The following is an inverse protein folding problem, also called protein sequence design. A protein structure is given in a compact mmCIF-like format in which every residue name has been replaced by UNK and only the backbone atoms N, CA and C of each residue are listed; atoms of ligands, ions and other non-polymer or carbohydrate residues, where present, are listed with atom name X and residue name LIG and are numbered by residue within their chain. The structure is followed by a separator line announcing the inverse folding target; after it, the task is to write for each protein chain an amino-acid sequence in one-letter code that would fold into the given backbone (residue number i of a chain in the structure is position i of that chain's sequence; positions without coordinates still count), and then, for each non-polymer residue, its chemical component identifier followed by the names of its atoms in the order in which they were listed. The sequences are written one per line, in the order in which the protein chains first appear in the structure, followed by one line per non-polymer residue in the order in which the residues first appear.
data_IF_218936870292
#
_entry.id   IF_218936870292
#
_cell.length_a   1.000
_cell.length_b   1.000
_cell.length_c   1.000
_cell.angle_alpha   90.00
_cell.angle_beta   90.00
_cell.angle_gamma   90.00
#
_symmetry.space_group_name_H-M   'P 1'
#
loop_
_entity.id
_entity.type
_entity.pdbx_description
1 polymer ?
#
# COMPACT_ATOMS: atom_id res chain seq x y z
N UNK A 1 -32.60 15.79 11.32
CA UNK A 1 -32.45 14.30 10.03
C UNK A 1 -32.26 15.15 9.44
N UNK A 2 -32.60 16.06 8.60
CA UNK A 2 -32.05 16.82 7.20
C UNK A 2 -30.71 17.43 7.26
N UNK A 3 -30.09 18.38 8.08
CA UNK A 3 -28.95 18.75 8.94
C UNK A 3 -27.86 17.97 8.58
N UNK A 4 -28.32 17.02 9.42
CA UNK A 4 -27.26 15.74 10.02
C UNK A 4 -26.78 14.58 8.21
N UNK A 5 -28.02 14.75 7.67
CA UNK A 5 -27.95 14.14 6.58
C UNK A 5 -26.64 14.45 5.67
N UNK A 6 -26.80 16.37 4.89
CA UNK A 6 -26.76 16.80 4.51
C UNK A 6 -25.24 17.29 5.32
N UNK A 7 -25.06 17.66 6.47
CA UNK A 7 -23.32 17.63 6.93
C UNK A 7 -22.83 16.43 6.92
N UNK A 8 -23.13 14.92 7.08
CA UNK A 8 -22.68 13.42 7.13
C UNK A 8 -21.80 13.77 5.39
N UNK A 9 -22.89 14.26 4.42
CA UNK A 9 -22.82 14.00 2.83
C UNK A 9 -21.52 14.81 2.75
N UNK A 10 -21.75 16.19 3.01
CA UNK A 10 -20.98 17.60 2.47
C UNK A 10 -19.11 16.91 3.29
N UNK A 11 -19.40 16.68 4.70
CA UNK A 11 -18.04 15.97 5.08
C UNK A 11 -16.93 14.81 4.02
N UNK A 12 -18.13 13.58 3.63
CA UNK A 12 -17.54 12.86 2.93
C UNK A 12 -16.77 13.12 1.44
N UNK A 13 -18.12 14.23 1.23
CA UNK A 13 -17.30 14.99 -0.21
C UNK A 13 -15.86 15.47 -0.01
N UNK A 14 -15.95 16.23 0.84
CA UNK A 14 -14.54 17.10 1.65
C UNK A 14 -13.55 16.36 1.67
N UNK A 15 -14.11 14.99 2.53
CA UNK A 15 -12.49 14.22 2.75
C UNK A 15 -12.45 13.01 1.70
N UNK A 16 -13.39 13.00 0.47
CA UNK A 16 -12.77 11.90 -0.20
C UNK A 16 -13.34 12.11 -1.84
N UNK A 17 -13.57 13.16 -1.90
CA UNK A 17 -13.61 13.79 -3.16
C UNK A 17 -15.42 13.50 -4.01
N UNK A 18 -16.08 13.87 -4.91
CA UNK A 18 -17.33 13.42 -5.16
C UNK A 18 -16.63 12.21 -5.80
N UNK A 19 -17.75 10.83 -6.13
CA UNK A 19 -18.22 9.72 -6.53
C UNK A 19 -19.45 9.72 -7.10
N UNK A 20 -19.50 8.83 -8.29
CA UNK A 20 -20.62 8.71 -8.56
C UNK A 20 -21.82 7.96 -7.43
N UNK A 21 -21.94 7.57 -6.83
CA UNK A 21 -22.54 7.39 -5.77
C UNK A 21 -23.09 8.55 -5.01
N UNK A 22 -22.04 9.40 -4.68
CA UNK A 22 -22.29 10.68 -3.74
C UNK A 22 -23.00 11.29 -4.65
N UNK A 23 -23.40 12.03 -6.09
CA UNK A 23 -23.57 12.44 -6.87
C UNK A 23 -25.22 12.17 -6.71
N UNK A 24 -25.60 10.63 -6.79
CA UNK A 24 -27.26 10.49 -7.08
C UNK A 24 -27.35 10.58 -5.32
N UNK A 25 -26.69 10.42 -4.17
CA UNK A 25 -26.99 10.89 -2.60
C UNK A 25 -27.28 12.25 -2.48
N UNK A 26 -25.96 13.42 -3.51
CA UNK A 26 -27.10 14.52 -3.39
C UNK A 26 -27.98 14.74 -3.93
N UNK A 27 -28.40 14.18 -5.08
CA UNK A 27 -29.87 14.28 -6.06
C UNK A 27 -30.86 13.96 -5.04
N UNK A 28 -30.56 12.49 -4.28
CA UNK A 28 -31.60 12.40 -3.44
C UNK A 28 -31.97 13.21 -2.50
N UNK A 29 -31.11 13.84 -1.61
CA UNK A 29 -31.19 14.82 -0.29
C UNK A 29 -31.85 15.87 -1.12
N UNK A 30 -31.57 16.33 -2.02
CA UNK A 30 -31.90 17.65 -3.01
C UNK A 30 -33.86 17.72 -2.91
N UNK A 31 -34.21 16.36 -3.55
CA UNK A 31 -35.42 15.64 -3.89
C UNK A 31 -36.39 15.51 -2.07
N UNK A 32 -35.85 15.03 -1.32
CA UNK A 32 -35.89 14.86 -0.21
C UNK A 32 -36.10 16.30 0.85
N UNK A 33 -34.96 17.40 0.34
CA UNK A 33 -35.24 18.60 1.03
C UNK A 33 -36.28 19.01 0.69
N UNK A 34 -36.51 19.31 -0.90
CA UNK A 34 -37.72 19.93 -1.72
C UNK A 34 -38.79 19.38 -0.68
N UNK A 35 -38.88 17.59 -0.85
CA UNK A 35 -40.23 17.61 -0.46
C UNK A 35 -40.54 17.64 1.01
N UNK A 36 -39.63 17.58 1.84
CA UNK A 36 -39.94 18.49 3.09
C UNK A 36 -40.71 19.85 3.47
N UNK A 37 -39.50 20.62 2.49
CA UNK A 37 -39.77 22.20 2.05
C UNK A 37 -41.19 22.15 1.78
N UNK A 38 -42.02 21.34 0.61
CA UNK A 38 -43.87 21.58 0.35
C UNK A 38 -44.28 21.06 1.26
N UNK A 39 -43.76 20.08 2.51
CA UNK A 39 -45.00 19.29 3.19
C UNK A 39 -44.86 20.56 4.04
N UNK A 40 -43.54 21.07 5.08
CA UNK A 40 -43.72 22.56 5.77
C UNK A 40 -44.75 23.46 4.96
N UNK A 41 -44.59 23.90 3.92
CA UNK A 41 -45.32 25.08 3.33
C UNK A 41 -46.66 24.53 3.35
N UNK A 42 -47.20 23.08 3.45
CA UNK A 42 -48.42 22.48 3.44
C UNK A 42 -49.04 22.75 1.99
N UNK A 43 -48.12 23.03 1.26
CA UNK A 43 -48.52 22.96 -0.33
C UNK A 43 -48.53 21.01 -1.05
N UNK A 44 -49.39 20.07 -0.04
CA UNK A 44 -49.06 18.46 -0.52
C UNK A 44 -49.80 18.27 -1.90
N UNK A 45 -50.42 19.12 -2.89
CA UNK A 45 -51.23 18.68 -4.16
C UNK A 45 -50.14 18.74 -4.88
N UNK A 46 -48.63 19.55 -4.62
CA UNK A 46 -47.64 19.45 -5.82
C UNK A 46 -46.74 18.43 -5.81
N UNK A 47 -46.90 17.20 -5.47
CA UNK A 47 -45.94 16.07 -5.15
C UNK A 47 -45.30 15.91 -6.87
N UNK A 48 -46.35 16.11 -7.50
CA UNK A 48 -46.22 15.73 -8.69
C UNK A 48 -45.16 16.51 -9.40
N UNK A 49 -44.69 17.39 -9.01
CA UNK A 49 -43.77 18.40 -9.53
C UNK A 49 -42.41 18.06 -9.11
N UNK A 50 -42.58 17.66 -7.63
CA UNK A 50 -41.04 16.52 -6.98
C UNK A 50 -41.34 15.33 -7.65
N UNK A 51 -42.04 14.27 -8.11
CA UNK A 51 -41.58 13.51 -9.33
C UNK A 51 -40.75 13.75 -10.21
N UNK A 52 -41.82 14.46 -11.04
CA UNK A 52 -41.49 15.13 -12.17
C UNK A 52 -40.03 15.57 -12.52
N UNK A 53 -39.33 16.18 -11.35
CA UNK A 53 -38.01 16.92 -10.56
C UNK A 53 -37.07 15.75 -10.71
N UNK A 54 -37.24 14.94 -9.84
CA UNK A 54 -36.72 14.09 -9.57
C UNK A 54 -36.50 12.96 -10.81
N UNK A 55 -37.44 12.67 -11.54
CA UNK A 55 -37.57 12.43 -12.84
C UNK A 55 -35.97 12.86 -13.84
N UNK A 56 -36.35 14.27 -14.02
CA UNK A 56 -35.73 14.81 -14.88
C UNK A 56 -34.26 15.53 -14.31
N UNK A 57 -34.15 15.07 -13.06
CA UNK A 57 -32.43 15.19 -12.47
C UNK A 57 -31.93 13.79 -12.58
N UNK A 58 -32.60 12.62 -12.32
CA UNK A 58 -32.09 11.47 -12.39
C UNK A 58 -31.75 11.17 -14.21
N UNK A 59 -32.83 11.78 -15.09
CA UNK A 59 -32.50 11.22 -16.44
C UNK A 59 -31.12 12.52 -17.02
N UNK A 60 -30.89 13.39 -16.51
CA UNK A 60 -30.11 14.19 -16.62
C UNK A 60 -28.83 13.80 -16.51
N UNK A 61 -28.26 13.32 -14.92
CA UNK A 61 -27.63 12.61 -14.36
C UNK A 61 -27.07 11.28 -14.76
N UNK A 62 -28.06 10.61 -15.71
CA UNK A 62 -27.76 8.82 -16.10
C UNK A 62 -27.49 8.85 -17.76
N UNK A 63 -28.22 10.15 -18.37
CA UNK A 63 -27.92 10.15 -19.68
C UNK A 63 -27.53 10.83 -20.63
N UNK A 64 -27.40 12.22 -20.01
CA UNK A 64 -26.86 13.26 -20.45
C UNK A 64 -25.17 13.12 -20.25
N UNK A 65 -24.15 12.91 -21.08
CA UNK A 65 -22.72 12.51 -20.79
C UNK A 65 -22.20 13.85 -19.81
N UNK A 66 -22.14 15.14 -20.36
CA UNK A 66 -22.11 16.65 -19.83
C UNK A 66 -22.72 16.44 -18.54
N UNK A 67 -23.48 15.95 -17.91
CA UNK A 67 -24.12 16.25 -16.71
C UNK A 67 -24.06 15.13 -15.93
N UNK A 68 -23.79 13.79 -16.27
CA UNK A 68 -23.76 12.21 -16.28
C UNK A 68 -23.09 12.95 -14.67
N UNK A 69 -23.75 11.54 -13.80
CA UNK A 69 -22.81 11.33 -12.52
C UNK A 69 -21.20 10.97 -12.77
N UNK A 70 -20.86 10.64 -13.48
CA UNK A 70 -19.60 9.58 -13.84
C UNK A 70 -18.77 11.06 -14.35
N UNK A 71 -19.30 12.01 -15.06
CA UNK A 71 -18.78 13.34 -15.32
C UNK A 71 -18.37 14.54 -14.33
N UNK A 72 -19.33 14.27 -13.37
CA UNK A 72 -19.06 14.85 -12.42
C UNK A 72 -17.51 14.18 -11.23
N UNK A 73 -18.05 13.04 -11.20
CA UNK A 73 -16.83 12.45 -10.72
C UNK A 73 -15.46 12.41 -11.34
N UNK A 74 -15.19 12.17 -12.17
CA UNK A 74 -13.36 12.39 -12.99
C UNK A 74 -13.61 13.50 -12.58
N UNK A 75 -14.39 14.52 -13.18
CA UNK A 75 -13.78 16.35 -12.96
C UNK A 75 -13.17 16.37 -11.14
N UNK A 76 -14.39 15.69 -10.36
CA UNK A 76 -13.77 16.28 -8.81
C UNK A 76 -12.77 15.71 -8.58
N UNK A 77 -12.32 14.48 -9.26
CA UNK A 77 -11.40 14.01 -8.83
C UNK A 77 -9.97 14.03 -9.95
N UNK A 78 -10.25 14.79 -10.66
CA UNK A 78 -8.88 14.78 -11.60
C UNK A 78 -8.37 16.47 -10.78
N UNK A 79 -9.47 16.82 -10.37
CA UNK A 79 -9.00 18.31 -9.53
C UNK A 79 -8.25 18.39 -8.20
N UNK A 80 -9.08 16.85 -7.72
CA UNK A 80 -8.16 16.14 -6.49
C UNK A 80 -6.74 15.85 -6.45
N UNK A 81 -6.42 14.86 -7.55
CA UNK A 81 -5.92 14.18 -8.02
C UNK A 81 -4.48 15.38 -8.02
N UNK A 82 -4.64 16.28 -8.77
CA UNK A 82 -3.70 17.74 -9.87
C UNK A 82 -3.46 18.30 -7.63
N UNK A 83 -4.45 18.49 -7.54
CA UNK A 83 -4.18 19.22 -6.11
C UNK A 83 -3.29 18.54 -5.34
N UNK A 84 -3.47 17.40 -5.04
CA UNK A 84 -2.86 16.62 -4.04
C UNK A 84 -1.10 16.24 -4.07
N UNK A 85 -1.41 16.15 -6.28
CA UNK A 85 0.29 16.06 -6.90
C UNK A 85 1.03 17.30 -5.92
N UNK A 86 0.25 18.51 -6.37
CA UNK A 86 1.17 19.56 -6.38
C UNK A 86 1.52 19.52 -5.05
N UNK A 87 0.64 19.33 -3.53
CA UNK A 87 0.69 19.42 -2.75
C UNK A 87 1.52 18.64 -1.92
N UNK A 88 2.15 17.76 -2.14
CA UNK A 88 3.11 16.63 -2.42
C UNK A 88 4.41 16.78 -3.35
N UNK A 89 4.84 17.62 -3.63
CA UNK A 89 5.39 18.11 -4.76
C UNK A 89 6.01 17.02 -5.88
N UNK A 90 5.06 16.66 -6.58
CA UNK A 90 4.83 15.08 -7.53
C UNK A 90 4.80 15.73 -8.62
N UNK A 91 4.70 17.00 -8.98
CA UNK A 91 3.96 17.21 -10.00
C UNK A 91 5.58 18.03 -10.51
N UNK A 92 5.91 17.59 -11.85
CA UNK A 92 6.49 18.56 -12.65
C UNK A 92 6.54 19.83 -13.21
N UNK A 93 7.59 20.25 -14.34
CA UNK A 93 6.96 21.40 -14.80
C UNK A 93 5.85 21.58 -15.78
N UNK A 94 5.68 20.05 -16.37
CA UNK A 94 4.68 19.85 -17.49
C UNK A 94 3.41 19.63 -16.91
N UNK A 95 3.15 19.13 -15.78
CA UNK A 95 2.06 18.75 -15.10
C UNK A 95 1.29 17.44 -15.07
N UNK A 96 2.90 16.61 -15.15
CA UNK A 96 3.00 15.49 -15.12
C UNK A 96 3.91 14.56 -13.65
N UNK A 97 3.00 13.74 -13.17
CA UNK A 97 3.75 13.12 -11.65
C UNK A 97 5.23 12.40 -12.19
N UNK A 98 5.79 13.07 -11.42
CA UNK A 98 7.40 12.77 -11.24
C UNK A 98 7.71 11.47 -10.02
N UNK A 99 7.34 10.36 -10.46
CA UNK A 99 6.94 9.40 -9.17
C UNK A 99 8.81 9.46 -8.53
N UNK A 100 9.59 9.71 -8.80
CA UNK A 100 11.13 9.70 -8.98
C UNK A 100 11.51 10.58 -7.34
N UNK A 101 10.60 11.46 -6.94
CA UNK A 101 10.30 12.23 -5.95
C UNK A 101 9.66 11.67 -4.74
N UNK A 102 9.33 10.63 -4.74
CA UNK A 102 8.35 10.38 -3.72
C UNK A 102 9.20 10.09 -2.39
N UNK A 103 9.55 10.66 -1.40
CA UNK A 103 9.92 10.18 -0.19
C UNK A 103 8.90 9.47 1.01
N UNK A 104 9.64 7.94 1.22
CA UNK A 104 8.49 7.55 1.79
C UNK A 104 8.86 7.66 3.45
N UNK A 105 9.93 8.10 3.93
CA UNK A 105 10.32 8.70 5.16
C UNK A 105 9.77 9.67 5.51
N UNK A 106 9.23 10.32 4.92
CA UNK A 106 7.79 11.49 5.20
C UNK A 106 6.99 11.28 5.66
N UNK A 107 6.17 10.25 7.14
CA UNK A 107 5.30 10.19 7.15
C UNK A 107 3.78 11.08 7.38
N UNK A 108 4.40 11.92 7.51
CA UNK A 108 3.29 13.16 7.15
C UNK A 108 2.64 13.36 5.85
N UNK A 109 3.41 12.62 4.70
CA UNK A 109 2.90 12.54 3.44
C UNK A 109 2.17 11.38 3.39
N UNK A 110 2.24 10.45 3.93
CA UNK A 110 2.37 9.05 3.70
C UNK A 110 0.29 9.31 3.35
N UNK A 111 -0.14 9.74 4.50
CA UNK A 111 -1.43 10.14 3.98
C UNK A 111 -1.69 10.82 3.17
N UNK A 112 -1.54 11.65 1.84
CA UNK A 112 -1.40 12.39 1.02
C UNK A 112 -1.34 11.47 0.32
N UNK A 113 -0.52 10.61 0.26
CA UNK A 113 -0.20 9.83 -0.82
C UNK A 113 -1.37 8.44 -1.11
N UNK A 114 -1.78 8.66 0.40
CA UNK A 114 -2.87 7.31 0.36
C UNK A 114 -4.35 8.11 -0.62
N UNK A 115 -4.51 9.22 -0.28
CA UNK A 115 -5.80 10.19 -0.60
C UNK A 115 -4.97 10.52 -2.50
N UNK A 116 -4.01 10.58 -2.57
CA UNK A 116 -3.77 10.38 -4.33
C UNK A 116 -3.88 9.12 -5.15
N UNK A 117 -2.84 8.55 -4.27
CA UNK A 117 -3.42 6.85 -4.53
C UNK A 117 -5.25 7.02 -5.18
N UNK A 118 -5.96 6.99 -3.86
CA UNK A 118 -7.36 6.45 -4.00
C UNK A 118 -8.55 7.34 -5.25
N UNK A 119 -7.81 8.79 -5.08
CA UNK A 119 -7.95 9.59 -6.66
C UNK A 119 -7.86 8.75 -8.08
N UNK A 120 -6.18 8.57 -8.06
CA UNK A 120 -5.45 8.12 -9.19
C UNK A 120 -6.30 6.63 -9.41
N UNK A 121 -6.75 6.05 -8.43
CA UNK A 121 -7.30 4.70 -8.88
C UNK A 121 -8.83 4.63 -9.30
N UNK A 122 -9.79 5.66 -8.62
CA UNK A 122 -10.74 5.59 -9.13
C UNK A 122 -10.85 6.20 -10.71
N UNK A 123 -9.87 7.27 -10.78
CA UNK A 123 -9.44 7.59 -12.55
C UNK A 123 -9.22 6.25 -13.14
N UNK A 124 -8.21 5.62 -12.66
CA UNK A 124 -8.16 4.16 -13.58
C UNK A 124 -8.78 3.19 -14.07
N UNK A 125 -9.78 3.41 -12.78
CA UNK A 125 -11.32 2.64 -13.13
C UNK A 125 -12.38 2.97 -14.07
N UNK A 126 -12.02 4.11 -13.77
CA UNK A 126 -13.34 5.02 -15.38
C UNK A 126 -12.44 5.45 -16.53
N UNK A 127 -11.51 5.85 -16.74
CA UNK A 127 -11.04 6.51 -17.44
C UNK A 127 -9.27 6.47 -17.21
N UNK A 128 -9.34 5.35 -18.17
CA UNK A 128 -7.62 4.95 -17.96
C UNK A 128 -6.62 6.17 -19.09
N UNK A 129 -7.42 6.53 -20.54
CA UNK A 129 -6.81 7.68 -21.19
C UNK A 129 -6.58 8.48 -20.17
N UNK A 130 -7.30 9.45 -19.77
CA UNK A 130 -7.60 10.64 -18.99
C UNK A 130 -6.16 10.73 -18.17
N UNK A 131 -5.88 9.20 -17.14
CA UNK A 131 -4.88 9.08 -16.35
C UNK A 131 -3.44 9.04 -17.09
N UNK A 132 -3.51 8.53 -18.32
CA UNK A 132 -2.26 8.75 -19.16
C UNK A 132 -1.82 10.05 -19.82
N UNK A 133 -3.35 10.39 -20.18
CA UNK A 133 -2.89 11.73 -20.63
C UNK A 133 -2.68 13.19 -20.03
N UNK A 134 -3.33 13.03 -18.36
CA UNK A 134 -3.49 14.01 -17.54
C UNK A 134 -1.63 13.99 -16.62
N UNK A 135 -1.62 12.97 -16.22
CA UNK A 135 -0.58 12.61 -15.01
C UNK A 135 0.90 11.66 -15.48
N UNK A 136 0.58 11.03 -17.23
CA UNK A 136 1.43 10.71 -17.53
C UNK A 136 1.94 9.29 -16.67
N UNK A 137 0.97 8.99 -16.28
CA UNK A 137 1.15 7.29 -15.64
C UNK A 137 0.22 6.17 -16.42
N UNK A 138 0.54 5.11 -17.10
CA UNK A 138 -0.80 4.39 -17.37
C UNK A 138 -1.52 3.37 -16.62
N UNK A 139 -1.01 3.19 -15.09
CA UNK A 139 -1.73 2.67 -14.29
C UNK A 139 -1.73 3.45 -12.77
N UNK A 140 -2.95 3.58 -11.61
CA UNK A 140 -2.52 3.49 -10.52
C UNK A 140 -1.42 3.56 -10.00
N UNK A 141 -1.19 1.53 -10.31
CA UNK A 141 -0.18 1.06 -9.50
C UNK A 141 1.22 1.45 -9.23
N UNK A 142 0.84 2.02 -10.48
CA UNK A 142 2.77 2.76 -10.93
C UNK A 142 3.18 3.67 -9.49
N UNK A 143 2.56 4.25 -8.76
CA UNK A 143 2.37 5.15 -7.59
C UNK A 143 2.95 4.04 -6.49
N UNK A 144 2.31 2.54 -6.17
CA UNK A 144 2.52 1.45 -5.24
C UNK A 144 4.16 1.54 -5.54
N UNK A 145 4.56 1.14 -6.96
CA UNK A 145 5.45 0.73 -7.47
C UNK A 145 6.92 1.31 -6.87
N UNK A 146 6.57 2.45 -6.48
CA UNK A 146 7.77 3.63 -5.89
C UNK A 146 7.82 3.68 -4.44
N UNK A 147 6.94 2.71 -3.87
CA UNK A 147 7.29 2.50 -2.29
C UNK A 147 7.58 1.23 -2.25
N UNK A 148 8.89 0.99 -1.59
CA UNK A 148 9.87 -0.17 -1.13
C UNK A 148 9.04 -0.92 -0.07
N UNK A 149 8.57 -0.70 0.59
CA UNK A 149 7.76 -1.02 2.34
C UNK A 149 6.25 -1.48 1.84
N UNK A 150 6.15 -2.89 2.04
CA UNK A 150 4.97 -3.94 1.86
C UNK A 150 3.88 -2.95 2.43
N UNK A 151 3.99 -3.10 3.69
CA UNK A 151 3.07 -2.37 5.47
C UNK A 151 2.93 -0.79 4.05
N UNK A 152 3.66 -0.06 3.86
CA UNK A 152 3.37 1.29 3.58
C UNK A 152 2.64 1.42 2.14
N UNK A 153 2.77 0.27 1.01
CA UNK A 153 1.90 -0.19 0.51
C UNK A 153 0.41 -0.58 0.11
N UNK A 154 0.63 -1.38 1.57
CA UNK A 154 -0.89 -1.42 1.82
C UNK A 154 -1.76 -0.53 2.87
N UNK A 155 -0.73 0.01 3.57
CA UNK A 155 -1.32 1.13 3.81
C UNK A 155 -2.10 2.28 2.96
N UNK A 156 -1.28 2.57 1.87
CA UNK A 156 -1.95 3.33 0.48
C UNK A 156 -2.91 3.24 -0.17
N UNK A 157 -2.70 1.15 -0.24
CA UNK A 157 -3.99 0.74 -0.79
C UNK A 157 -4.79 0.67 0.07
N UNK A 158 -5.22 -0.33 1.01
CA UNK A 158 -5.93 -0.79 1.71
C UNK A 158 -6.56 0.22 2.86
N UNK A 159 -5.43 1.16 3.08
CA UNK A 159 -5.80 2.14 4.35
C UNK A 159 -5.89 1.05 5.82
N UNK A 160 -5.16 0.35 6.15
CA UNK A 160 -4.84 0.03 7.19
C UNK A 160 -4.11 0.91 8.13
N UNK A 161 -4.23 0.58 9.31
CA UNK A 161 -3.73 1.88 10.48
C UNK A 161 -2.66 1.49 10.20
N UNK A 162 -1.82 2.43 9.55
CA UNK A 162 -0.36 2.46 10.31
C UNK A 162 0.10 3.31 11.41
N UNK A 163 0.43 2.17 12.42
CA UNK A 163 0.88 2.79 13.61
C UNK A 163 2.07 3.53 13.41
N UNK A 164 1.74 5.05 13.92
CA UNK A 164 2.91 6.31 12.95
C UNK A 164 4.02 5.99 14.13
N UNK A 165 3.83 5.34 15.12
CA UNK A 165 5.25 4.93 16.05
C UNK A 165 6.00 3.47 15.27
N UNK A 166 5.59 2.52 14.16
CA UNK A 166 5.94 1.59 13.14
C UNK A 166 6.10 2.27 12.36
N UNK A 167 5.23 3.54 11.64
CA UNK A 167 5.84 4.06 10.44
C UNK A 167 6.93 4.96 10.50
N UNK A 168 7.59 5.21 11.52
CA UNK A 168 9.12 6.12 12.08
C UNK A 168 9.79 4.42 11.73
N UNK A 169 9.32 3.30 11.80
CA UNK A 169 9.94 2.45 11.97
C UNK A 169 9.87 1.80 10.47
N UNK A 170 11.34 1.56 10.15
CA UNK A 170 11.30 1.54 8.59
C UNK A 170 11.25 -0.26 8.58
N UNK A 171 10.27 -0.76 8.04
CA UNK A 171 10.21 -1.96 7.49
C UNK A 171 10.12 -2.64 6.43
N UNK A 172 11.54 -3.08 6.25
CA UNK A 172 11.91 -4.05 5.02
C UNK A 172 11.85 -5.07 4.77
N UNK A 173 11.20 -5.35 3.96
CA UNK A 173 10.38 -6.79 3.70
C UNK A 173 11.37 -7.17 2.30
N UNK A 174 12.24 -7.92 2.44
CA UNK A 174 13.05 -9.02 0.95
C UNK A 174 12.76 -10.00 1.30
N UNK A 175 12.30 -10.19 -0.17
CA UNK A 175 11.79 -12.01 -0.63
C UNK A 175 13.00 -12.39 -1.84
N UNK A 176 13.17 -13.89 -1.42
CA UNK A 176 14.08 -14.88 -2.77
C UNK A 176 13.81 -14.97 -3.84
N UNK A 177 12.19 -14.55 -4.11
CA UNK A 177 11.80 -14.61 -5.58
C UNK A 177 12.48 -13.34 -6.21
N UNK A 178 12.73 -12.54 -5.94
CA UNK A 178 13.54 -11.24 -6.36
C UNK A 178 14.71 -11.51 -6.85
N UNK A 179 15.90 -12.76 -6.37
CA UNK A 179 17.10 -13.35 -7.23
C UNK A 179 17.21 -13.59 -7.91
N UNK A 180 17.90 -12.15 -9.08
CA UNK A 180 17.97 -12.82 -10.56
C UNK A 180 19.15 -13.24 -10.70
N UNK A 181 20.44 -13.63 -9.74
CA UNK A 181 21.68 -14.31 -10.22
C UNK A 181 21.76 -15.28 -9.41
N UNK A 182 22.32 -16.60 -9.68
CA UNK A 182 22.85 -17.65 -8.90
C UNK A 182 23.57 -17.45 -7.86
N UNK A 183 22.81 -18.06 -7.04
CA UNK A 183 23.88 -18.29 -5.40
C UNK A 183 25.20 -18.71 -5.57
N UNK A 184 26.43 -18.26 -5.18
CA UNK A 184 27.74 -18.97 -5.10
C UNK A 184 27.71 -19.68 -4.31
N UNK A 185 27.88 -21.07 -4.26
CA UNK A 185 28.22 -21.85 -2.89
C UNK A 185 29.26 -22.63 -2.85
N UNK A 186 30.49 -22.13 -3.41
CA UNK A 186 31.69 -22.76 -3.91
C UNK A 186 31.85 -22.94 -2.08
N UNK A 187 32.58 -24.10 -2.13
CA UNK A 187 33.27 -24.16 -0.46
C UNK A 187 32.32 -24.84 0.56
N UNK A 188 31.06 -25.56 -0.16
CA UNK A 188 29.88 -26.40 0.54
C UNK A 188 29.67 -27.12 0.17
N UNK A 189 29.73 -28.84 1.04
CA UNK A 189 29.48 -29.65 0.83
C UNK A 189 28.21 -29.87 0.62
N UNK A 190 27.11 -29.76 1.60
CA UNK A 190 25.96 -30.13 2.27
C UNK A 190 25.00 -29.10 1.84
N UNK A 191 23.96 -29.41 1.54
CA UNK A 191 22.29 -28.63 1.39
C UNK A 191 21.29 -28.97 2.00
N UNK A 192 20.94 -28.31 3.05
CA UNK A 192 19.62 -28.61 3.59
C UNK A 192 18.64 -27.92 3.22
N UNK A 193 17.30 -28.13 3.35
CA UNK A 193 16.04 -27.11 3.16
C UNK A 193 15.48 -27.91 4.56
N UNK A 194 15.40 -26.76 5.83
CA UNK A 194 14.89 -26.80 6.67
C UNK A 194 13.22 -27.29 6.57
N UNK A 195 12.90 -27.39 7.45
CA UNK A 195 11.28 -26.87 7.77
C UNK A 195 10.76 -26.52 8.69
N UNK A 196 10.10 -25.01 8.72
CA UNK A 196 9.81 -24.55 10.28
C UNK A 196 8.62 -25.72 10.78
N UNK A 197 9.44 -25.55 12.15
CA UNK A 197 8.27 -25.95 13.20
C UNK A 197 7.51 -27.22 13.20
N UNK A 198 7.16 -28.40 13.67
CA UNK A 198 6.72 -29.17 13.92
C UNK A 198 6.69 -30.66 14.00
N UNK A 199 7.40 -31.11 13.18
CA UNK A 199 7.07 -32.62 13.11
C UNK A 199 8.65 -33.51 12.76
N UNK A 200 8.71 -34.36 14.02
CA UNK A 200 9.57 -35.23 13.69
C UNK A 200 9.70 -36.07 13.08
N UNK A 201 10.16 -35.61 11.67
CA UNK A 201 10.84 -36.43 10.80
C UNK A 201 12.13 -36.96 9.78
N UNK A 202 12.57 -36.67 10.96
CA UNK A 202 14.40 -36.73 10.19
C UNK A 202 14.45 -35.48 9.66
N UNK A 203 14.06 -34.54 9.23
CA UNK A 203 14.39 -33.49 8.14
C UNK A 203 14.95 -32.26 9.32
N UNK A 204 16.10 -31.80 8.45
CA UNK A 204 16.69 -30.65 9.48
C UNK A 204 15.44 -29.09 9.79
N UNK A 205 15.96 -28.94 10.47
CA UNK A 205 14.52 -27.95 11.35
C UNK A 205 15.65 -26.36 11.63
N UNK A 206 14.67 -25.37 11.13
CA UNK A 206 14.88 -24.15 12.22
C UNK A 206 13.53 -23.56 12.85
N UNK A 207 14.33 -22.95 14.22
CA UNK A 207 13.07 -22.55 14.93
C UNK A 207 13.47 -21.10 15.57
N UNK A 208 12.46 -20.49 15.69
CA UNK A 208 12.52 -18.82 15.61
C UNK A 208 11.52 -18.93 16.78
N UNK A 209 12.79 -18.49 18.28
CA UNK A 209 12.05 -18.44 19.79
C UNK A 209 12.55 -17.38 20.24
N UNK A 210 11.09 -16.63 20.61
CA UNK A 210 12.20 -15.23 21.01
C UNK A 210 12.69 -14.11 19.58
N UNK A 211 13.95 -13.50 20.72
CA UNK A 211 14.84 -13.12 19.26
C UNK A 211 15.79 -13.70 18.70
N UNK A 212 15.81 -15.34 18.58
CA UNK A 212 17.11 -16.54 18.27
C UNK A 212 16.27 -16.92 17.53
N UNK A 213 17.39 -17.21 15.95
CA UNK A 213 17.11 -18.15 15.09
C UNK A 213 18.44 -19.26 15.85
N UNK A 214 17.39 -20.81 15.97
CA UNK A 214 18.37 -21.27 15.63
C UNK A 214 18.24 -22.45 14.56
N UNK A 215 19.27 -23.38 14.34
CA UNK A 215 19.21 -24.33 12.97
C UNK A 215 19.73 -25.84 13.37
N UNK A 216 18.68 -27.09 13.21
CA UNK A 216 19.08 -28.39 13.78
C UNK A 216 19.17 -29.07 12.69
N UNK A 217 20.65 -29.91 12.78
CA UNK A 217 20.37 -31.20 11.81
C UNK A 217 19.57 -32.62 11.71
N UNK A 218 19.23 -33.48 11.21
CA UNK A 218 18.02 -34.33 10.71
C UNK A 218 18.36 -35.02 12.14
N UNK A 219 19.54 -35.10 12.85
CA UNK A 219 20.09 -35.94 13.94
C UNK A 219 19.61 -35.41 15.18
N UNK A 220 19.03 -34.09 15.19
CA UNK A 220 18.80 -33.16 15.84
C UNK A 220 19.71 -32.39 16.65
N UNK A 221 20.98 -32.18 16.37
CA UNK A 221 22.00 -31.55 16.74
C UNK A 221 21.58 -30.01 16.54
N UNK A 222 21.94 -29.58 17.13
CA UNK A 222 22.04 -27.89 17.30
C UNK A 222 22.87 -27.17 16.74
N UNK A 223 23.06 -27.15 14.92
CA UNK A 223 24.34 -26.55 14.19
C UNK A 223 24.27 -24.99 14.69
N UNK A 224 23.57 -24.28 14.65
CA UNK A 224 23.70 -22.75 14.62
C UNK A 224 22.85 -22.17 16.06
N UNK A 225 22.85 -21.14 16.46
CA UNK A 225 22.27 -20.71 17.32
C UNK A 225 22.53 -18.97 17.66
N UNK A 226 22.20 -17.83 17.04
CA UNK A 226 22.39 -16.48 17.00
C UNK A 226 20.84 -15.51 17.47
N UNK A 227 21.25 -14.54 17.79
CA UNK A 227 19.97 -13.60 18.09
C UNK A 227 19.75 -12.59 16.69
N UNK A 228 18.49 -12.44 16.50
CA UNK A 228 18.49 -11.71 15.50
C UNK A 228 19.48 -9.76 15.62
N UNK A 229 19.60 -9.38 16.70
CA UNK A 229 20.86 -8.42 17.10
C UNK A 229 22.20 -8.60 16.28
N UNK A 230 22.42 -10.12 16.79
CA UNK A 230 23.52 -10.58 16.51
C UNK A 230 23.55 -10.57 14.72
N UNK A 231 22.28 -11.13 14.34
CA UNK A 231 22.21 -11.37 12.60
C UNK A 231 22.00 -10.02 11.85
N UNK A 232 21.33 -9.11 12.12
CA UNK A 232 21.06 -8.34 11.56
C UNK A 232 21.17 -6.58 12.10
N UNK A 233 22.01 -6.04 13.06
CA UNK A 233 22.42 -5.49 13.83
C UNK A 233 23.30 -4.16 12.97
N UNK A 234 24.75 -4.66 12.04
CA UNK A 234 25.02 -4.02 11.43
C UNK A 234 24.61 -4.17 10.16
N UNK A 235 23.51 -5.05 9.46
CA UNK A 235 23.29 -5.14 8.25
C UNK A 235 22.09 -4.37 7.52
N UNK A 236 21.84 -3.98 8.77
CA UNK A 236 20.17 -3.46 8.81
C UNK A 236 20.79 -1.75 8.47
N UNK A 237 21.70 -1.46 9.03
CA UNK A 237 22.23 -0.35 8.97
C UNK A 237 22.78 -0.03 7.79
N UNK A 238 23.15 -0.71 7.01
CA UNK A 238 23.49 -0.91 5.58
C UNK A 238 22.48 -0.60 4.59
N UNK A 239 21.51 -1.55 4.84
CA UNK A 239 20.10 -1.67 3.96
C UNK A 239 19.50 -0.21 4.07
N UNK A 240 19.48 0.69 4.90
CA UNK A 240 18.42 2.12 4.87
C UNK A 240 18.89 2.76 3.70
N UNK A 241 20.32 2.54 3.05
CA UNK A 241 21.41 3.52 2.24
C UNK A 241 21.11 2.24 0.92
N UNK A 242 20.08 1.82 0.72
CA UNK A 242 20.48 1.23 -0.58
C UNK A 242 19.97 1.71 -1.81
N UNK A 243 21.53 2.42 -3.01
CA UNK A 243 21.80 2.92 -4.17
C UNK A 243 20.92 2.09 -4.99
N UNK A 244 19.76 2.66 -5.46
CA UNK A 244 18.95 2.04 -6.85
C UNK A 244 19.62 1.25 -8.11
N UNK A 245 20.77 1.02 -7.94
CA UNK A 245 21.70 0.84 -9.17
C UNK A 245 22.40 -0.25 -8.65
N UNK A 246 22.56 -0.78 -7.52
CA UNK A 246 23.48 -2.08 -7.12
C UNK A 246 22.25 -3.60 -7.08
N UNK A 247 23.30 -4.13 -7.42
CA UNK A 247 22.22 -5.58 -7.27
C UNK A 247 22.37 -6.27 -5.91
N UNK A 248 20.97 -6.77 -5.45
CA UNK A 248 20.42 -7.48 -4.39
C UNK A 248 21.63 -8.78 -3.90
N UNK A 249 22.50 -8.90 -4.95
CA UNK A 249 23.43 -10.33 -4.78
C UNK A 249 24.65 -10.15 -3.96
N UNK A 250 25.11 -8.84 -3.53
CA UNK A 250 26.43 -9.37 -2.60
C UNK A 250 25.91 -10.11 -1.14
N UNK A 251 27.36 -10.87 -1.04
CA UNK A 251 27.22 -11.83 0.11
C UNK A 251 27.01 -11.23 1.58
N UNK A 252 26.71 -10.08 1.28
CA UNK A 252 25.89 -8.70 2.95
C UNK A 252 24.79 -8.70 2.89
N UNK A 253 23.67 -9.36 2.16
CA UNK A 253 22.54 -8.89 1.64
C UNK A 253 22.03 -9.25 3.01
N UNK A 254 20.92 -9.07 3.30
CA UNK A 254 19.83 -9.63 4.68
C UNK A 254 19.36 -10.95 4.00
N UNK A 255 19.36 -11.40 3.42
CA UNK A 255 18.62 -12.78 2.37
C UNK A 255 20.05 -13.98 2.71
N UNK A 256 21.11 -13.33 3.20
CA UNK A 256 22.06 -14.29 3.10
C UNK A 256 22.72 -14.18 4.72
N UNK A 257 23.28 -15.04 5.66
CA UNK A 257 24.06 -14.68 6.67
C UNK A 257 25.56 -16.52 6.01
N UNK A 258 26.52 -15.70 6.16
CA UNK A 258 27.63 -16.41 5.68
C UNK A 258 28.86 -16.67 6.67
N UNK A 259 28.98 -17.71 6.42
CA UNK A 259 30.70 -18.03 7.51
C UNK A 259 31.65 -19.40 6.94
N UNK A 260 32.69 -18.95 7.44
CA UNK A 260 33.24 -19.95 6.64
C UNK A 260 33.01 -21.17 6.40
N UNK A 261 31.67 -21.78 7.60
CA UNK A 261 31.36 -23.42 7.72
C UNK A 261 30.09 -22.92 7.30
N UNK A 262 29.06 -22.05 7.55
CA UNK A 262 27.83 -22.22 7.27
C UNK A 262 27.29 -20.72 6.19
N UNK A 263 26.61 -20.99 5.49
CA UNK A 263 25.46 -20.11 4.81
C UNK A 263 24.20 -20.11 4.91
N UNK A 264 23.35 -19.58 4.94
CA UNK A 264 21.81 -19.46 5.30
C UNK A 264 21.25 -18.94 4.26
N UNK A 265 20.64 -19.50 3.37
CA UNK A 265 20.10 -18.88 2.63
C UNK A 265 18.51 -18.54 2.84
N UNK A 266 17.85 -16.84 3.21
CA UNK A 266 16.62 -16.42 3.71
C UNK A 266 15.42 -16.60 3.06
N UNK A 267 14.12 -17.29 2.29
CA UNK A 267 13.44 -16.75 1.36
C UNK A 267 12.62 -15.67 1.37
N UNK A 268 12.40 -15.07 3.25
CA UNK A 268 12.26 -13.76 3.21
C UNK A 268 12.54 -13.35 4.76
N UNK A 269 13.04 -11.94 4.82
CA UNK A 269 13.07 -11.52 5.77
C UNK A 269 12.53 -10.04 5.87
N UNK A 270 11.98 -9.94 7.39
CA UNK A 270 11.28 -8.28 7.41
C UNK A 270 11.76 -7.95 8.54
N UNK A 271 12.47 -6.47 8.39
CA UNK A 271 13.02 -5.56 10.03
C UNK A 271 12.08 -4.62 9.77
N UNK A 272 11.70 -4.60 11.18
CA UNK A 272 10.90 -3.47 11.68
C UNK A 272 11.90 -2.83 12.92
N UNK A 273 12.25 -1.61 12.84
CA UNK A 273 13.13 -0.21 13.83
C UNK A 273 12.15 0.61 14.22
N UNK A 274 10.46 0.00 15.02
CA UNK A 274 9.49 0.82 15.96
C UNK A 274 10.25 0.44 16.83
N UNK A 275 9.46 1.06 17.89
CA UNK A 275 9.22 0.89 19.76
C UNK A 275 9.37 -0.14 20.00
N UNK A 276 8.84 -1.34 19.24
CA UNK A 276 8.83 -2.86 19.39
C UNK A 276 9.97 -2.89 18.08
N UNK A 277 11.10 -3.68 18.43
CA UNK A 277 11.96 -4.22 17.47
C UNK A 277 11.61 -5.56 17.21
N UNK A 278 11.13 -5.43 15.43
CA UNK A 278 10.67 -7.04 15.27
C UNK A 278 11.17 -7.57 14.13
N UNK A 279 11.39 -8.72 14.53
CA UNK A 279 12.53 -9.52 13.24
C UNK A 279 11.45 -10.80 12.78
N UNK A 280 11.11 -10.72 11.72
CA UNK A 280 10.97 -11.78 11.59
C UNK A 280 11.88 -12.78 10.08
N UNK A 281 11.75 -14.07 9.96
CA UNK A 281 12.54 -14.55 8.98
C UNK A 281 12.29 -16.02 8.32
N UNK A 282 11.92 -16.54 7.30
CA UNK A 282 11.79 -17.99 7.23
C UNK A 282 13.01 -18.32 6.25
N UNK A 283 13.54 -19.34 6.84
CA UNK A 283 14.78 -19.57 6.55
C UNK A 283 14.74 -20.83 5.13
N UNK A 284 14.84 -20.41 3.92
CA UNK A 284 14.97 -21.68 2.88
C UNK A 284 16.04 -22.52 2.79
N UNK A 285 17.55 -22.54 2.72
CA UNK A 285 18.32 -23.49 2.86
C UNK A 285 19.65 -23.04 3.75
N UNK A 286 20.30 -24.08 4.37
CA UNK A 286 21.55 -23.59 4.61
C UNK A 286 22.39 -24.59 4.42
N UNK A 287 23.78 -24.03 4.62
CA UNK A 287 24.78 -25.17 3.42
C UNK A 287 26.40 -25.47 4.37
N UNK A 288 26.77 -26.50 4.76
CA UNK A 288 27.86 -26.44 5.40
C UNK A 288 28.79 -26.90 4.83
N UNK A 289 30.30 -26.62 5.53
CA UNK A 289 31.11 -27.28 5.08
C UNK A 289 31.40 -29.10 4.82
#
# INVERSE_FOLDING_TARGET
PLVLFWAGVMQRVGDYGLTDWRVYLIVCGAIMTAAVALFAARRTGRYYYIAATAFVLFFLTAYIPRFSATAFSLRSQTARAERLAGQTGLLDESGRLDLSRIDERDTAQLKRYRELYASLDYLDDHDTLLLADRFGIARSRELLGCFHSDRIRDYIQWGYELDTAEAAALTSSYSNSELRAPLRIDGYRYCYAPVSFSYNNGSSRYTTSGDTLRLYLPDGRELFRRSFDELFTERCDQLLYWPDDEPLYTADNLLFYRTDSLLISFSWAEVSRGKHRYVALNVDKFYTK
#
